data_IF_603664807709
#
_entry.id   IF_603664807709
#
_cell.length_a   1.000
_cell.length_b   1.000
_cell.length_c   1.000
_cell.angle_alpha   90.00
_cell.angle_beta   90.00
_cell.angle_gamma   90.00
#
_symmetry.space_group_name_H-M   'P 1'
#
loop_
_entity.id
_entity.type
_entity.pdbx_description
1 polymer ?
#
# COMPACT_ATOMS: atom_id res chain seq x y z
N UNK A 1 -4.44 -22.31 2.33
CA UNK A 1 -3.70 -20.74 3.50
C UNK A 1 -4.86 -19.56 2.50
N UNK A 2 -5.15 -19.14 3.50
CA UNK A 2 -6.28 -18.61 3.23
C UNK A 2 -5.39 -16.73 3.10
N UNK A 3 -5.96 -16.45 1.32
CA UNK A 3 -5.31 -15.14 0.94
C UNK A 3 -5.62 -13.80 1.41
N UNK A 4 -5.88 -13.89 3.01
CA UNK A 4 -6.01 -12.64 3.27
C UNK A 4 -5.54 -12.38 4.81
N UNK A 5 -4.92 -11.47 5.09
CA UNK A 5 -4.50 -11.37 6.55
C UNK A 5 -5.12 -11.14 7.99
N UNK A 6 -4.88 -11.60 9.02
CA UNK A 6 -6.33 -11.59 10.51
C UNK A 6 -5.80 -9.52 10.46
N UNK A 7 -6.71 -9.66 10.98
CA UNK A 7 -6.61 -7.99 11.67
C UNK A 7 -5.60 -7.67 12.71
N UNK A 8 -5.38 -9.01 13.19
CA UNK A 8 -4.37 -8.68 14.26
C UNK A 8 -2.61 -8.14 13.53
N UNK A 9 -2.77 -9.08 12.02
CA UNK A 9 -1.70 -9.07 11.60
C UNK A 9 -1.67 -7.73 10.71
N UNK A 10 -3.08 -7.52 10.08
CA UNK A 10 -3.44 -6.20 9.33
C UNK A 10 -2.61 -4.95 10.44
N UNK A 11 -2.64 -4.79 11.64
CA UNK A 11 -2.72 -4.09 12.80
C UNK A 11 -0.98 -4.13 13.04
N UNK A 12 0.09 -4.95 12.66
CA UNK A 12 0.73 -4.82 13.12
C UNK A 12 1.94 -4.97 11.99
N UNK A 13 1.69 -5.64 10.98
CA UNK A 13 2.69 -5.70 9.74
C UNK A 13 2.26 -4.10 8.81
N UNK A 14 0.86 -3.41 8.50
CA UNK A 14 0.98 -2.39 7.93
C UNK A 14 0.62 -0.89 8.90
N UNK A 15 -0.39 -1.24 9.68
CA UNK A 15 -1.02 -0.11 10.48
C UNK A 15 -0.18 0.61 11.47
N UNK A 16 0.97 -0.69 11.87
CA UNK A 16 2.18 -0.21 13.16
C UNK A 16 2.98 0.36 12.13
N UNK A 17 3.60 -0.40 11.18
CA UNK A 17 4.49 0.03 10.38
C UNK A 17 4.70 1.32 9.25
N UNK A 18 2.99 1.57 9.59
CA UNK A 18 3.22 2.95 8.86
C UNK A 18 3.04 4.03 10.12
N UNK A 19 3.34 3.96 11.12
CA UNK A 19 3.16 4.66 12.08
C UNK A 19 1.93 5.36 12.14
N UNK A 20 0.35 4.55 12.13
CA UNK A 20 -0.73 4.48 12.03
C UNK A 20 -0.56 5.99 11.08
N UNK A 21 -0.43 6.13 10.16
CA UNK A 21 -0.68 7.50 9.06
C UNK A 21 -0.89 6.85 7.83
N UNK A 22 -1.34 7.36 7.15
CA UNK A 22 -1.48 7.22 5.40
C UNK A 22 0.03 7.27 5.18
N UNK A 23 0.32 5.85 4.33
CA UNK A 23 1.14 5.57 3.78
C UNK A 23 2.13 6.99 2.62
N UNK A 24 1.13 7.54 2.00
CA UNK A 24 1.32 8.59 1.29
C UNK A 24 1.08 9.70 1.31
N UNK A 25 0.47 10.68 2.05
CA UNK A 25 -0.03 11.82 2.55
C UNK A 25 0.32 11.98 3.77
N UNK A 26 0.93 10.84 4.46
CA UNK A 26 1.16 10.72 6.12
C UNK A 26 0.22 11.41 7.39
N UNK A 27 -0.88 11.79 6.90
CA UNK A 27 -2.56 11.97 7.11
C UNK A 27 -2.66 10.88 8.49
N UNK A 28 -3.06 10.99 9.74
CA UNK A 28 -3.08 10.29 10.75
C UNK A 28 -4.53 9.86 10.41
N UNK A 29 -4.32 8.37 10.98
CA UNK A 29 -5.21 7.26 10.95
C UNK A 29 -5.98 6.75 12.35
N UNK A 30 -7.28 5.85 12.27
CA UNK A 30 -7.91 5.49 13.39
C UNK A 30 -7.57 3.74 12.95
N UNK A 31 -7.15 2.94 13.63
CA UNK A 31 -7.14 1.75 13.09
C UNK A 31 -8.52 1.14 13.46
N UNK A 32 -10.03 1.68 14.06
CA UNK A 32 -10.84 1.33 14.77
C UNK A 32 -11.78 1.84 12.85
N UNK A 33 -11.14 3.00 12.24
CA UNK A 33 -12.36 3.42 11.18
C UNK A 33 -11.62 2.85 9.86
N UNK A 34 -11.11 1.33 9.60
CA UNK A 34 -11.25 0.90 8.93
C UNK A 34 -12.12 0.16 7.61
N UNK A 35 -12.06 1.39 6.75
CA UNK A 35 -13.39 1.14 5.71
C UNK A 35 -14.46 2.55 5.93
N UNK A 36 -14.00 3.07 6.69
CA UNK A 36 -14.98 4.34 7.25
C UNK A 36 -14.58 5.28 6.02
N UNK A 37 -15.56 6.77 5.31
CA UNK A 37 -15.43 7.39 4.79
C UNK A 37 -15.06 8.61 5.34
N UNK A 38 -15.16 8.51 7.38
CA UNK A 38 -14.87 9.49 7.86
C UNK A 38 -13.18 10.18 8.27
N UNK A 39 -13.23 10.99 8.81
CA UNK A 39 -11.87 12.04 8.61
C UNK A 39 -10.99 10.70 9.37
N UNK A 40 -9.92 10.17 9.15
CA UNK A 40 -9.34 9.60 10.21
C UNK A 40 -9.19 7.44 9.64
N UNK A 41 -10.40 7.69 8.45
CA UNK A 41 -10.79 6.48 7.86
C UNK A 41 -9.72 5.88 6.55
N UNK A 42 -9.21 4.73 6.52
CA UNK A 42 -8.38 4.18 5.52
C UNK A 42 -8.61 2.64 5.14
N UNK A 43 -8.07 2.20 4.27
CA UNK A 43 -8.22 0.74 3.51
C UNK A 43 -7.06 0.24 3.75
N UNK A 44 -6.71 -1.00 3.27
CA UNK A 44 -5.56 -1.63 2.97
C UNK A 44 -5.75 -2.07 1.44
N UNK A 45 -4.85 -1.06 0.90
CA UNK A 45 -4.39 -0.65 -0.42
C UNK A 45 -3.60 -2.04 -1.17
N UNK A 46 -3.86 -2.82 -2.43
CA UNK A 46 -3.12 -3.42 -2.73
C UNK A 46 -2.36 -2.85 -4.24
N UNK A 47 -0.71 -3.06 -3.84
CA UNK A 47 -0.12 -2.41 -5.35
C UNK A 47 -0.35 -3.47 -6.35
N UNK A 48 -0.62 -4.36 -6.00
CA UNK A 48 -0.65 -5.52 -7.29
C UNK A 48 -2.08 -6.17 -7.33
N UNK A 49 -2.97 -5.22 -8.29
CA UNK A 49 -4.43 -6.15 -8.05
C UNK A 49 -4.73 -7.28 -8.24
N UNK A 50 -5.37 -8.18 -7.45
CA UNK A 50 -5.61 -9.66 -7.81
C UNK A 50 -6.43 -10.07 -8.49
N UNK A 51 -7.48 -9.28 -9.08
CA UNK A 51 -8.39 -9.49 -10.52
C UNK A 51 -9.64 -10.15 -9.93
N UNK A 52 -10.75 -10.57 -10.71
CA UNK A 52 -11.46 -11.27 -10.64
C UNK A 52 -11.36 -12.78 -10.59
N UNK A 53 -11.64 -13.21 -9.53
CA UNK A 53 -10.97 -14.88 -9.32
C UNK A 53 -10.21 -15.20 -8.51
N UNK A 54 -8.96 -13.57 -7.83
CA UNK A 54 -7.92 -13.65 -7.04
C UNK A 54 -6.83 -14.07 -8.30
N UNK A 55 -5.63 -14.24 -7.12
CA UNK A 55 -4.30 -14.13 -7.46
C UNK A 55 -3.73 -15.70 -7.06
N UNK A 56 -3.05 -16.59 -7.70
CA UNK A 56 -1.87 -17.47 -7.46
C UNK A 56 -0.59 -16.96 -7.17
N UNK A 57 -0.51 -15.79 -7.32
CA UNK A 57 0.71 -14.87 -6.68
C UNK A 57 0.57 -15.09 -4.99
N UNK A 58 1.50 -15.12 -4.65
CA UNK A 58 1.99 -15.34 -2.74
C UNK A 58 2.13 -13.77 -2.27
N UNK A 59 1.07 -13.88 -1.96
CA UNK A 59 0.61 -12.35 -1.31
C UNK A 59 1.64 -11.85 0.43
N UNK A 60 2.13 -11.02 0.59
CA UNK A 60 3.33 -10.85 1.02
C UNK A 60 2.96 -8.95 1.61
N UNK A 61 3.52 -9.06 2.33
CA UNK A 61 3.55 -7.48 3.46
C UNK A 61 3.61 -6.47 2.16
N UNK A 62 4.63 -6.43 1.11
CA UNK A 62 5.16 -6.00 0.50
C UNK A 62 4.28 -5.75 -1.01
N UNK A 63 2.82 -6.38 -0.80
CA UNK A 63 2.35 -5.92 -1.81
C UNK A 63 1.08 -4.90 -1.28
N UNK A 64 1.09 -4.82 -0.10
CA UNK A 64 -0.11 -3.79 0.44
C UNK A 64 0.80 -2.30 1.50
N UNK A 65 -0.58 -1.50 1.34
CA UNK A 65 -0.28 -0.52 2.14
C UNK A 65 -1.34 0.18 2.78
N UNK A 66 -1.04 0.86 3.81
CA UNK A 66 -2.52 1.56 4.45
C UNK A 66 -2.52 2.93 3.83
N UNK A 67 -3.63 3.03 3.05
CA UNK A 67 -4.08 4.82 2.44
C UNK A 67 -5.50 5.29 3.01
N UNK A 68 -5.09 6.85 3.40
CA UNK A 68 -6.73 6.91 3.90
C UNK A 68 -7.63 6.92 3.08
N UNK A 69 -8.62 6.91 3.37
CA UNK A 69 -10.16 7.00 2.55
C UNK A 69 -10.12 5.71 2.14
N UNK A 70 -11.34 5.52 0.93
CA UNK A 70 -11.82 4.08 0.82
C UNK A 70 -11.22 4.19 -0.90
N UNK A 71 -11.87 3.03 -1.86
CA UNK A 71 -11.36 3.15 -3.12
C UNK A 71 -12.02 4.27 -4.30
N UNK A 72 -12.76 5.44 -3.30
CA UNK A 72 -13.47 6.65 -4.22
C UNK A 72 -13.35 7.48 -3.56
N UNK A 73 -12.35 7.96 -1.69
CA UNK A 73 -11.66 8.84 -0.96
C UNK A 73 -10.93 8.89 -0.73
N UNK A 74 -10.05 9.99 -0.88
CA UNK A 74 -8.89 10.05 -0.31
C UNK A 74 -7.82 9.32 -0.93
N UNK A 75 -6.81 8.88 -0.51
CA UNK A 75 -5.18 8.63 -1.40
C UNK A 75 -5.71 7.46 -1.88
N UNK A 76 -6.66 6.46 -0.92
CA UNK A 76 -6.93 5.20 -1.96
C UNK A 76 -7.71 5.35 -3.08
N UNK A 77 -8.92 6.34 -3.53
CA UNK A 77 -9.70 6.58 -4.42
C UNK A 77 -8.94 7.52 -5.69
N UNK A 78 -8.04 8.35 -5.21
CA UNK A 78 -6.93 8.66 -6.04
C UNK A 78 -6.00 7.38 -6.48
N UNK A 79 -5.41 6.82 -5.97
CA UNK A 79 -4.92 5.87 -6.74
C UNK A 79 -5.40 5.01 -7.43
N UNK A 80 -6.62 4.62 -7.17
CA UNK A 80 -7.85 4.07 -8.21
C UNK A 80 -8.03 4.49 -9.39
N UNK A 81 -8.55 6.11 -9.21
CA UNK A 81 -8.53 6.66 -9.86
C UNK A 81 -7.75 7.32 -11.57
N UNK A 82 -6.36 7.21 -10.51
CA UNK A 82 -4.98 7.65 -11.11
C UNK A 82 -4.36 6.62 -11.37
N UNK A 83 -4.46 5.41 -11.68
CA UNK A 83 -3.57 3.97 -12.36
C UNK A 83 -2.21 4.28 -12.60
N UNK A 84 -2.02 5.26 -13.68
CA UNK A 84 -0.65 5.62 -14.58
C UNK A 84 0.79 6.16 -13.56
N UNK A 85 -0.14 7.22 -13.11
CA UNK A 85 0.72 8.00 -11.65
C UNK A 85 1.14 7.53 -10.96
N UNK A 86 -0.04 6.71 -10.63
CA UNK A 86 0.12 5.96 -9.12
C UNK A 86 1.19 4.85 -9.50
N UNK A 87 1.04 4.09 -10.52
CA UNK A 87 3.03 3.31 -11.19
C UNK A 87 3.85 4.28 -10.55
N UNK A 88 3.88 5.14 -11.28
CA UNK A 88 5.17 6.12 -11.47
C UNK A 88 5.71 6.00 -10.01
N UNK A 89 4.71 6.39 -8.77
CA UNK A 89 4.73 6.30 -7.29
C UNK A 89 4.81 5.09 -6.88
N UNK A 90 5.05 4.09 -7.26
CA UNK A 90 5.02 2.89 -6.82
C UNK A 90 4.17 2.27 -5.95
N UNK A 91 2.88 3.05 -6.17
CA UNK A 91 1.76 2.66 -5.52
C UNK A 91 0.77 1.64 -5.89
N UNK A 92 0.80 1.44 -6.79
CA UNK A 92 0.85 0.40 -7.94
C UNK A 92 1.73 -0.44 -8.66
N UNK A 93 1.32 -1.46 -8.89
CA UNK A 93 2.64 -2.22 -9.74
C UNK A 93 1.26 -3.16 -10.83
N UNK A 94 1.32 -3.08 -12.12
CA UNK A 94 0.81 -3.57 -13.16
C UNK A 94 0.75 -5.13 -13.18
N UNK A 95 -0.60 -5.49 -13.08
CA UNK A 95 -0.88 -7.02 -12.59
C UNK A 95 -0.31 -7.69 -13.35
N UNK A 96 -0.15 -7.39 -14.83
CA UNK A 96 0.18 -8.64 -15.55
C UNK A 96 1.62 -8.35 -16.20
N UNK A 97 2.18 -7.87 -15.28
CA UNK A 97 3.93 -7.52 -15.10
C UNK A 97 4.48 -9.07 -14.40
N UNK A 98 5.33 -9.71 -14.81
CA UNK A 98 5.62 -11.03 -14.38
C UNK A 98 7.38 -11.28 -14.12
N UNK A 99 7.66 -10.03 -14.32
CA UNK A 99 9.23 -10.56 -14.09
C UNK A 99 9.31 -10.06 -13.01
N UNK A 100 10.96 -10.67 -12.51
CA UNK A 100 11.55 -10.05 -11.12
C UNK A 100 11.26 -8.57 -10.75
N UNK A 101 11.64 -8.19 -11.68
CA UNK A 101 11.21 -6.15 -11.44
C UNK A 101 10.07 -5.71 -11.04
N UNK A 102 9.39 -6.24 -12.15
CA UNK A 102 7.34 -6.38 -11.24
C UNK A 102 6.95 -6.88 -9.82
N UNK A 103 7.88 -7.40 -8.97
CA UNK A 103 7.38 -7.92 -7.57
C UNK A 103 7.33 -6.78 -6.75
N UNK A 104 6.44 -6.86 -5.93
CA UNK A 104 6.13 -5.70 -5.47
C UNK A 104 7.40 -5.21 -4.04
N UNK A 105 8.17 -6.41 -3.73
CA UNK A 105 9.09 -6.07 -2.50
C UNK A 105 10.47 -5.48 -3.59
N UNK A 106 10.28 -5.95 -5.44
CA UNK A 106 11.59 -4.66 -5.62
C UNK A 106 11.37 -3.61 -6.47
N UNK A 107 9.70 -3.33 -6.49
CA UNK A 107 9.27 -2.05 -6.49
C UNK A 107 9.20 -0.76 -5.78
N UNK A 108 9.81 0.32 -5.96
CA UNK A 108 10.29 1.15 -4.69
C UNK A 108 8.59 1.69 -4.68
N UNK A 109 8.36 2.58 -3.44
CA UNK A 109 7.04 3.52 -3.68
C UNK A 109 7.52 4.71 -2.78
N UNK A 110 6.94 5.49 -3.16
CA UNK A 110 7.18 6.79 -2.71
C UNK A 110 6.18 7.24 -2.01
N UNK A 111 6.57 8.28 -1.13
CA UNK A 111 5.04 9.12 -0.33
C UNK A 111 5.36 10.49 -0.96
N UNK A 112 4.41 11.36 -0.32
CA UNK A 112 4.19 12.33 -0.99
C UNK A 112 5.46 13.21 -0.53
N UNK A 113 5.86 13.27 0.20
CA UNK A 113 6.76 14.30 0.64
C UNK A 113 8.07 13.78 -0.38
N UNK A 114 8.52 12.70 -1.14
CA UNK A 114 9.29 12.68 -1.91
C UNK A 114 10.13 11.41 -1.34
N UNK A 115 9.98 10.85 -0.51
CA UNK A 115 11.30 9.87 0.15
C UNK A 115 10.36 8.42 -0.67
N UNK A 116 11.50 7.56 -0.84
CA UNK A 116 11.62 6.02 -1.54
C UNK A 116 11.76 4.91 -0.51
N UNK A 117 10.70 3.91 -0.99
CA UNK A 117 10.78 2.97 0.21
C UNK A 117 11.24 1.61 -0.73
N UNK A 118 11.37 0.65 -0.31
CA UNK A 118 10.99 -0.64 -0.42
C UNK A 118 10.66 -1.68 0.61
N UNK A 119 9.74 -1.94 0.10
CA UNK A 119 8.48 -2.70 1.44
C UNK A 119 9.57 -4.05 1.29
N UNK A 120 9.45 -4.53 2.18
CA UNK A 120 10.11 -5.98 2.34
C UNK A 120 8.78 -7.46 2.94
N UNK A 121 8.97 -8.36 2.62
CA UNK A 121 7.85 -9.36 2.25
C UNK A 121 7.52 -9.65 3.47
N UNK A 122 8.18 -9.24 4.87
CA UNK A 122 7.82 -9.72 6.01
C UNK A 122 7.48 -8.31 7.08
N UNK A 123 6.79 -7.08 6.24
CA UNK A 123 6.50 -5.74 6.36
C UNK A 123 6.95 -4.62 7.59
N UNK A 124 8.36 -4.63 6.71
CA UNK A 124 9.51 -3.56 7.10
C UNK A 124 8.98 -2.42 5.65
N UNK A 125 9.23 -1.33 6.01
CA UNK A 125 9.53 -0.23 4.97
C UNK A 125 11.05 -0.05 5.65
N UNK A 126 11.59 -0.02 4.21
CA UNK A 126 13.24 0.76 4.49
C UNK A 126 13.46 1.86 3.18
N UNK A 127 13.79 2.76 4.42
CA UNK A 127 13.99 3.90 2.84
C UNK A 127 15.62 4.12 2.48
N UNK A 128 15.00 4.18 1.30
CA UNK A 128 16.40 3.84 0.20
C UNK A 128 16.83 5.23 -0.75
N UNK A 129 15.94 6.27 -0.59
CA UNK A 129 16.28 7.24 -1.25
C UNK A 129 15.71 8.37 -0.51
N UNK A 130 15.92 9.81 0.37
CA UNK A 130 15.03 10.75 1.00
C UNK A 130 14.73 11.32 0.28
N UNK A 131 13.83 12.71 0.23
CA UNK A 131 13.27 13.75 -0.29
C UNK A 131 14.36 14.76 -0.66
N UNK A 132 14.86 15.20 -2.05
CA UNK A 132 15.50 16.38 -2.50
C UNK A 132 15.40 17.38 -2.12
N UNK A 133 16.46 17.43 -0.80
CA UNK A 133 16.55 18.85 -0.37
C UNK A 133 16.63 20.08 -1.13
#
# INVERSE_FOLDING_TARGET
MSAEFTPKQVRHLFFDREEQRCFFCRRLLSFALRGSVLAGGWSLHHRKGRGMGGTRERMTCAHGLILCGTGTTGCHGWVTEHPKEAFEYGLCVPKNATTAEYQPQNVRVRDRAGSWFLLTENGRAVEVEGPNR
#
